data_IF_442930978805
#
_entry.id   IF_442930978805
#
_cell.length_a   1.000
_cell.length_b   1.000
_cell.length_c   1.000
_cell.angle_alpha   90.00
_cell.angle_beta   90.00
_cell.angle_gamma   90.00
#
_symmetry.space_group_name_H-M   'P 1'
#
loop_
_entity.id
_entity.type
_entity.pdbx_description
1 polymer ?
#
# COMPACT_ATOMS: atom_id res chain seq x y z
N UNK A 1 -19.54 0.38 16.37
CA UNK A 1 -18.86 -0.65 15.14
C UNK A 1 -18.03 -0.47 14.42
N UNK A 2 -16.78 -0.64 14.46
CA UNK A 2 -15.68 0.00 13.34
C UNK A 2 -15.96 -1.39 12.49
N UNK A 3 -16.36 -0.65 11.12
CA UNK A 3 -16.48 -1.46 10.37
C UNK A 3 -15.10 -2.25 9.85
N UNK A 4 -14.95 -3.56 9.57
CA UNK A 4 -13.64 -3.98 8.75
C UNK A 4 -13.35 -3.28 7.58
N UNK A 5 -12.24 -3.03 7.25
CA UNK A 5 -11.66 -2.29 6.03
C UNK A 5 -12.03 -2.92 5.37
N UNK A 6 -12.45 -2.51 4.34
CA UNK A 6 -13.13 -3.07 3.01
C UNK A 6 -11.45 -2.42 1.63
N UNK A 7 -11.85 -3.64 0.61
CA UNK A 7 -10.78 -3.55 -0.56
C UNK A 7 -11.16 -2.46 -1.26
N UNK A 8 -11.98 -1.77 -1.05
CA UNK A 8 -12.46 -0.38 -1.37
C UNK A 8 -11.72 0.55 -0.90
N UNK A 9 -11.73 0.69 0.71
CA UNK A 9 -10.81 1.54 1.48
C UNK A 9 -9.26 1.95 1.28
N UNK A 10 -8.81 0.41 1.30
CA UNK A 10 -7.44 0.26 0.41
C UNK A 10 -7.12 0.73 -0.59
N UNK A 11 -8.18 0.08 -1.90
CA UNK A 11 -7.86 0.88 -3.01
C UNK A 11 -8.20 2.68 -3.02
N UNK A 12 -8.96 3.30 -2.71
CA UNK A 12 -9.11 4.35 -2.71
C UNK A 12 -8.10 5.35 -1.83
N UNK A 13 -7.44 4.69 -0.90
CA UNK A 13 -6.48 5.32 0.03
C UNK A 13 -4.97 5.60 -1.19
N UNK A 14 -4.71 4.27 -1.95
CA UNK A 14 -3.56 4.07 -2.40
C UNK A 14 -4.01 5.08 -3.83
N UNK A 15 -5.22 4.73 -4.25
CA UNK A 15 -5.51 6.05 -5.34
C UNK A 15 -5.25 7.37 -5.22
N UNK A 16 -5.62 7.93 -3.88
CA UNK A 16 -5.80 9.57 -3.47
C UNK A 16 -4.24 9.93 -3.38
N UNK A 17 -3.74 8.85 -2.46
CA UNK A 17 -2.19 8.89 -2.08
C UNK A 17 -0.77 9.01 -3.71
N UNK A 18 -1.62 8.32 -4.78
CA UNK A 18 -1.15 8.19 -5.60
C UNK A 18 -0.93 9.71 -6.91
N UNK A 19 -2.94 10.15 -7.13
CA UNK A 19 -2.96 11.63 -7.45
C UNK A 19 -2.04 12.37 -6.77
N UNK A 20 -1.75 12.41 -5.28
CA UNK A 20 -1.27 13.51 -4.90
C UNK A 20 0.37 13.44 -5.23
N UNK A 21 0.93 12.16 -5.11
CA UNK A 21 2.31 11.92 -5.31
C UNK A 21 2.39 12.47 -7.25
N UNK A 22 1.76 12.34 -8.10
CA UNK A 22 1.42 12.83 -9.36
C UNK A 22 1.11 14.56 -9.46
N UNK A 23 0.17 14.85 -8.60
CA UNK A 23 0.01 16.22 -8.73
C UNK A 23 1.64 17.01 -7.80
N UNK A 24 2.57 16.13 -7.45
CA UNK A 24 3.84 16.77 -6.55
C UNK A 24 3.49 17.65 -4.82
N UNK A 25 1.81 17.33 -4.56
CA UNK A 25 1.00 17.61 -3.12
C UNK A 25 2.18 16.78 -2.12
N UNK A 26 2.21 15.17 -2.75
CA UNK A 26 3.25 14.89 -1.50
C UNK A 26 4.09 13.87 -2.37
N UNK A 27 5.22 13.53 -1.37
CA UNK A 27 6.76 12.67 -2.12
C UNK A 27 7.05 11.85 -1.06
N UNK A 28 7.25 10.24 -1.71
CA UNK A 28 7.67 9.39 -0.53
C UNK A 28 9.18 9.85 -0.22
N UNK A 29 9.30 9.59 1.13
CA UNK A 29 10.67 9.75 1.62
C UNK A 29 11.58 8.31 1.10
N UNK A 30 12.68 8.23 1.45
CA UNK A 30 13.87 7.41 0.93
C UNK A 30 13.51 5.78 1.40
N UNK A 31 13.01 5.89 3.21
CA UNK A 31 12.45 4.63 3.47
C UNK A 31 11.45 4.28 3.10
N UNK A 32 10.33 5.02 2.58
CA UNK A 32 8.85 4.55 1.78
C UNK A 32 9.23 4.22 0.20
N UNK A 33 10.06 4.79 -0.01
CA UNK A 33 10.29 4.45 -1.39
C UNK A 33 10.92 2.63 -1.38
N UNK A 34 12.10 2.62 -0.67
CA UNK A 34 13.13 1.45 -0.21
C UNK A 34 11.80 0.02 -0.14
N UNK A 35 10.82 0.73 0.66
CA UNK A 35 9.72 -0.43 1.15
C UNK A 35 8.85 -0.50 -0.13
N UNK A 36 8.89 0.44 -0.51
CA UNK A 36 7.78 0.04 -1.89
C UNK A 36 8.48 -0.53 -2.72
N UNK A 37 9.51 -0.71 -3.16
CA UNK A 37 10.13 -1.17 -4.14
C UNK A 37 10.64 -3.15 -3.43
N UNK A 38 10.64 -3.18 -1.86
CA UNK A 38 10.89 -4.76 -1.40
C UNK A 38 8.83 -4.85 -1.46
N UNK A 39 7.93 -4.49 -1.27
CA UNK A 39 6.73 -4.74 -1.48
C UNK A 39 6.55 -5.17 -2.92
N UNK A 40 6.69 -4.38 -3.81
CA UNK A 40 6.60 -4.63 -5.37
C UNK A 40 7.21 -6.01 -5.86
N UNK A 41 8.40 -6.42 -5.25
CA UNK A 41 9.37 -7.49 -5.32
C UNK A 41 8.45 -8.70 -5.17
N UNK A 42 7.94 -8.32 -4.05
CA UNK A 42 7.38 -9.75 -3.60
C UNK A 42 6.00 -10.26 -3.61
N UNK A 43 5.22 -9.05 -4.05
CA UNK A 43 3.58 -9.08 -4.40
C UNK A 43 3.42 -8.77 -2.50
N UNK A 44 2.23 -7.56 -2.59
CA UNK A 44 1.06 -7.47 -1.77
C UNK A 44 0.86 -8.12 -0.91
N UNK A 45 1.29 -8.93 0.34
CA UNK A 45 0.23 -9.36 0.98
C UNK A 45 0.17 -8.81 2.36
N UNK A 46 -0.71 -9.56 3.51
CA UNK A 46 -1.04 -9.19 4.72
C UNK A 46 0.18 -9.24 5.37
N UNK A 47 1.42 -10.13 5.52
CA UNK A 47 2.40 -10.35 6.40
C UNK A 47 3.40 -9.47 5.63
N UNK A 48 4.25 -9.12 4.22
CA UNK A 48 4.80 -8.22 4.23
C UNK A 48 4.66 -6.61 3.89
N UNK A 49 3.20 -5.98 3.62
CA UNK A 49 2.20 -5.35 4.43
C UNK A 49 3.13 -4.74 5.82
N UNK A 50 2.40 -5.88 6.43
CA UNK A 50 2.83 -5.74 8.25
C UNK A 50 4.15 -5.52 8.48
N UNK A 51 5.28 -6.47 7.67
CA UNK A 51 6.95 -6.34 7.75
C UNK A 51 6.75 -4.66 7.60
N UNK A 52 6.25 -4.33 6.51
CA UNK A 52 6.42 -2.69 6.06
C UNK A 52 6.31 -1.74 6.89
N UNK A 53 5.09 -2.20 8.17
CA UNK A 53 4.80 -1.02 8.57
C UNK A 53 5.71 -0.82 10.02
N UNK A 54 6.47 -2.01 10.13
CA UNK A 54 7.10 -2.03 11.26
C UNK A 54 8.69 -1.06 10.93
N UNK A 55 9.11 -0.94 9.98
CA UNK A 55 10.35 -0.26 9.46
C UNK A 55 10.05 1.17 8.76
N UNK A 56 8.24 1.84 8.33
CA UNK A 56 8.20 2.76 7.86
C UNK A 56 8.00 3.91 8.94
N UNK A 57 8.08 5.18 9.51
CA UNK A 57 7.54 5.82 10.21
C UNK A 57 5.73 6.45 10.10
N UNK A 58 5.24 6.44 10.97
CA UNK A 58 3.78 6.75 10.72
C UNK A 58 3.44 8.37 9.51
N UNK A 59 2.41 7.87 8.86
CA UNK A 59 2.18 8.80 7.79
C UNK A 59 1.76 8.13 6.77
N UNK A 60 1.73 8.81 5.84
CA UNK A 60 0.26 8.93 4.75
C UNK A 60 0.21 7.29 4.04
N UNK A 61 1.65 6.83 3.92
CA UNK A 61 1.94 5.68 2.98
C UNK A 61 1.64 4.51 4.03
N UNK A 62 2.24 4.96 5.47
CA UNK A 62 2.10 3.91 6.66
C UNK A 62 0.77 3.48 6.69
N UNK A 63 -0.58 3.99 6.70
CA UNK A 63 -1.93 4.59 6.79
C UNK A 63 -2.72 3.26 5.63
N UNK A 64 -1.85 4.03 4.64
CA UNK A 64 -2.37 3.22 3.08
C UNK A 64 -1.63 1.44 3.60
N UNK A 65 -0.87 1.46 3.80
CA UNK A 65 -0.20 0.11 3.81
C UNK A 65 -1.12 -0.73 5.19
N UNK A 66 -1.54 -0.04 6.11
CA UNK A 66 -2.17 -0.58 7.54
C UNK A 66 -3.62 -0.84 6.81
N UNK A 67 -4.68 -0.19 6.09
CA UNK A 67 -5.84 -0.52 5.33
C UNK A 67 -5.55 -1.94 4.76
N UNK A 68 -4.81 -1.63 3.79
CA UNK A 68 -4.51 -2.89 2.89
C UNK A 68 -4.25 -4.38 3.44
N UNK A 69 -3.01 -4.07 4.68
CA UNK A 69 -2.93 -5.34 5.46
C UNK A 69 -4.47 -5.81 5.84
N UNK A 70 -4.92 -4.87 6.58
CA UNK A 70 -6.15 -4.94 7.69
C UNK A 70 -7.31 -5.97 6.72
N UNK A 71 -7.49 -5.47 5.60
CA UNK A 71 -8.37 -6.27 4.12
C UNK A 71 -7.48 -7.56 3.90
N UNK A 72 -6.53 -7.75 3.91
CA UNK A 72 -5.77 -8.75 3.24
C UNK A 72 -5.51 -9.91 4.59
N UNK A 73 -5.54 -9.29 5.56
CA UNK A 73 -6.04 -10.40 6.66
C UNK A 73 -7.50 -10.85 7.09
N UNK A 74 -8.30 -10.50 6.60
CA UNK A 74 -10.04 -10.76 6.50
C UNK A 74 -10.30 -11.47 5.17
N UNK A 75 -9.70 -11.50 4.19
CA UNK A 75 -9.66 -12.07 2.85
C UNK A 75 -8.97 -13.28 2.80
N UNK A 76 -9.50 -14.24 3.06
CA UNK A 76 -8.67 -16.10 3.45
C UNK A 76 -8.11 -16.70 2.39
N UNK A 77 -7.56 -15.67 1.30
CA UNK A 77 -6.87 -16.35 0.29
C UNK A 77 -5.75 -15.58 -0.25
N UNK A 78 -4.81 -16.65 -1.17
CA UNK A 78 -3.71 -15.97 -1.12
C UNK A 78 -3.40 -15.81 -2.93
N UNK A 79 -5.01 -15.27 -3.28
CA UNK A 79 -4.70 -14.93 -4.45
C UNK A 79 -4.62 -13.35 -4.70
N UNK A 80 -3.88 -12.61 -6.09
CA UNK A 80 -4.06 -11.98 -6.48
C UNK A 80 -5.01 -10.92 -6.54
N UNK A 81 -5.84 -9.90 -4.97
CA UNK A 81 -6.93 -9.18 -5.31
C UNK A 81 -6.70 -8.08 -6.38
N UNK A 82 -7.66 -8.18 -7.28
CA UNK A 82 -7.23 -7.01 -8.46
C UNK A 82 -8.23 -5.84 -7.67
N UNK A 83 -8.87 -6.13 -7.07
CA UNK A 83 -8.96 -4.57 -6.02
C UNK A 83 -8.27 -4.14 -5.47
N UNK A 84 -7.20 -4.63 -5.43
CA UNK A 84 -6.07 -4.04 -4.76
C UNK A 84 -5.24 -3.55 -5.95
N UNK A 85 -5.39 -3.18 -7.13
CA UNK A 85 -4.97 -2.81 -8.24
C UNK A 85 -4.12 -1.61 -8.04
N UNK A 86 -4.98 -0.44 -7.63
CA UNK A 86 -4.64 0.78 -6.99
C UNK A 86 -3.27 1.26 -6.12
N UNK A 87 -3.53 -0.32 -5.10
CA UNK A 87 -2.39 -0.39 -4.62
C UNK A 87 -0.86 -0.97 -5.14
N UNK A 88 -0.80 -1.61 -6.13
CA UNK A 88 -0.13 -2.13 -6.67
C UNK A 88 0.75 -0.84 -8.17
N UNK A 89 -0.48 -0.10 -8.18
CA UNK A 89 0.40 1.10 -9.02
C UNK A 89 0.67 1.98 -8.36
N UNK A 90 0.61 2.49 -7.10
CA UNK A 90 0.90 2.95 -6.19
C UNK A 90 2.68 2.39 -5.56
N UNK A 91 2.92 1.62 -5.73
CA UNK A 91 3.68 0.98 -5.03
C UNK A 91 4.88 0.64 -6.05
N UNK A 92 4.56 0.58 -7.41
CA UNK A 92 5.21 0.85 -8.61
C UNK A 92 5.64 1.96 -9.09
N UNK A 93 4.67 3.22 -8.82
CA UNK A 93 5.05 4.51 -9.20
C UNK A 93 6.24 5.21 -7.77
N UNK A 94 6.32 4.72 -6.74
CA UNK A 94 7.33 4.53 -5.73
C UNK A 94 8.20 3.82 -6.26
N UNK A 95 8.16 3.02 -6.78
CA UNK A 95 9.88 2.11 -7.20
C UNK A 95 9.60 1.95 -8.71
N UNK A 96 9.92 3.16 -9.72
CA UNK A 96 10.16 2.95 -10.97
C UNK A 96 11.62 1.97 -10.98
N UNK A 97 11.12 0.92 -12.42
CA UNK A 97 11.76 0.01 -12.47
C UNK A 97 13.61 0.57 -13.34
N UNK A 98 14.29 0.69 -12.95
CA UNK A 98 15.61 1.49 -13.45
C UNK A 98 15.72 1.00 -14.96
#
# INVERSE_FOLDING_TARGET
MTSCPTAEDAASAAAGLLADHTAGTWAPTPDERMLAKGIARVGPSAASLRTGLRHVAPGRFADVLAIAAAYLETVATGEPDERLLPLHHLLDALAPRP
#
